data_IF_247660496669
#
_entry.id   IF_247660496669
#
_cell.length_a   1.000
_cell.length_b   1.000
_cell.length_c   1.000
_cell.angle_alpha   90.00
_cell.angle_beta   90.00
_cell.angle_gamma   90.00
#
_symmetry.space_group_name_H-M   'P 1'
#
loop_
_entity.id
_entity.type
_entity.pdbx_description
1 polymer ?
#
# COMPACT_ATOMS: atom_id res chain seq x y z
N UNK A 1 4.08 -19.61 15.83
CA UNK A 1 3.28 -20.47 15.64
C UNK A 1 2.98 -21.20 16.98
N UNK A 2 1.59 -21.00 17.17
CA UNK A 2 0.74 -21.93 18.47
C UNK A 2 0.82 -23.03 18.21
N UNK A 3 1.12 -24.28 19.44
CA UNK A 3 1.45 -25.21 19.38
C UNK A 3 -0.04 -25.97 19.81
N UNK A 4 -0.44 -27.35 18.99
CA UNK A 4 -1.87 -27.78 19.57
C UNK A 4 -1.72 -28.03 21.22
N UNK A 5 -3.09 -27.96 21.63
CA UNK A 5 -3.24 -28.18 23.25
C UNK A 5 -2.03 -27.18 23.79
N UNK A 6 -1.85 -26.04 23.48
CA UNK A 6 -0.78 -25.17 24.32
C UNK A 6 -2.00 -24.33 25.00
N UNK A 7 -1.87 -23.51 26.08
CA UNK A 7 -2.54 -22.75 26.73
C UNK A 7 -2.56 -21.17 26.05
N UNK A 8 -3.47 -20.28 25.97
CA UNK A 8 -3.29 -18.78 26.00
C UNK A 8 -4.12 -18.22 26.62
N UNK A 9 -3.23 -16.77 27.42
CA UNK A 9 -3.72 -15.98 28.11
C UNK A 9 -4.92 -14.81 27.91
N UNK A 10 -5.77 -14.80 27.78
CA UNK A 10 -6.89 -13.93 27.65
C UNK A 10 -7.34 -12.73 28.26
N UNK A 11 -7.34 -11.76 28.03
CA UNK A 11 -7.60 -10.47 28.78
C UNK A 11 -8.73 -10.04 28.29
N UNK A 12 -9.88 -10.29 28.97
CA UNK A 12 -11.69 -9.74 28.99
C UNK A 12 -11.57 -8.50 29.80
N UNK A 13 -12.12 -7.63 29.43
CA UNK A 13 -13.52 -6.58 30.07
C UNK A 13 -14.84 -7.16 30.46
N UNK A 14 -15.48 -7.13 31.75
CA UNK A 14 -16.55 -7.56 32.10
C UNK A 14 -16.49 -6.47 33.08
N UNK A 15 -17.65 -5.90 33.26
CA UNK A 15 -18.37 -4.64 33.95
C UNK A 15 -17.54 -3.91 34.50
N UNK A 16 -16.41 -3.16 33.57
CA UNK A 16 -14.83 -2.75 34.03
C UNK A 16 -14.09 -2.91 34.29
N UNK A 17 -14.25 -4.27 34.84
CA UNK A 17 -12.93 -5.29 35.37
C UNK A 17 -12.07 -6.10 34.38
N UNK A 18 -10.68 -6.13 34.41
CA UNK A 18 -9.88 -7.21 33.46
C UNK A 18 -9.40 -8.27 33.97
N UNK A 19 -10.00 -8.99 33.57
CA UNK A 19 -10.35 -10.43 33.89
C UNK A 19 -9.36 -11.58 33.04
N UNK A 20 -8.41 -12.38 32.95
CA UNK A 20 -7.62 -12.67 32.79
C UNK A 20 -8.14 -14.20 32.59
N UNK A 21 -8.50 -14.85 31.42
CA UNK A 21 -8.84 -16.24 31.36
C UNK A 21 -7.99 -17.14 30.72
N UNK A 22 -7.49 -18.19 31.20
CA UNK A 22 -6.90 -19.08 30.54
C UNK A 22 -7.89 -20.16 29.40
N UNK A 23 -7.42 -19.91 28.51
CA UNK A 23 -8.42 -20.48 27.15
C UNK A 23 -6.88 -21.80 26.56
N UNK A 24 -7.95 -23.30 26.23
CA UNK A 24 -6.66 -24.28 25.93
C UNK A 24 -6.91 -24.41 24.05
N UNK A 25 -5.96 -24.43 23.06
CA UNK A 25 -6.22 -24.13 21.57
C UNK A 25 -6.32 -25.56 21.23
N UNK A 26 -7.58 -25.98 20.71
CA UNK A 26 -7.57 -27.30 19.69
C UNK A 26 -6.58 -27.43 18.98
N UNK A 27 -6.42 -28.54 18.00
CA UNK A 27 -5.57 -28.63 17.28
C UNK A 27 -6.62 -29.09 16.45
N UNK A 28 -6.08 -28.25 15.27
CA UNK A 28 -6.22 -28.52 13.76
C UNK A 28 -5.29 -28.61 12.62
N UNK A 29 -5.37 -29.40 11.71
CA UNK A 29 -4.91 -29.77 10.64
C UNK A 29 -4.57 -28.37 9.59
N UNK A 30 -3.36 -27.59 9.78
CA UNK A 30 -3.18 -26.21 8.44
C UNK A 30 -2.35 -27.10 7.35
N UNK A 31 -2.59 -26.07 6.38
CA UNK A 31 -1.57 -26.63 4.94
C UNK A 31 -0.40 -25.76 5.14
N UNK A 32 0.42 -26.86 4.72
CA UNK A 32 1.89 -26.29 4.74
C UNK A 32 2.12 -25.11 3.25
N UNK A 33 2.18 -23.78 3.66
CA UNK A 33 2.05 -22.89 2.75
C UNK A 33 3.77 -22.88 1.70
N UNK A 34 3.65 -23.01 0.79
CA UNK A 34 5.38 -22.74 0.13
C UNK A 34 4.82 -21.88 -0.73
N UNK A 35 5.43 -20.52 -0.81
CA UNK A 35 5.54 -19.41 -2.26
C UNK A 35 4.00 -19.21 -2.28
N UNK A 36 3.03 -19.34 -1.38
CA UNK A 36 1.86 -18.89 -1.37
C UNK A 36 0.78 -19.72 -1.77
N UNK A 37 1.36 -20.96 -1.92
CA UNK A 37 0.07 -22.08 -2.37
C UNK A 37 0.26 -23.28 -1.47
N UNK A 38 -0.69 -23.91 -1.22
CA UNK A 38 -0.44 -25.31 -0.02
C UNK A 38 0.37 -26.16 -1.10
N UNK A 39 1.47 -26.88 -0.31
CA UNK A 39 2.41 -27.75 -0.46
C UNK A 39 1.49 -28.86 -1.04
N UNK A 40 1.27 -29.48 -1.90
CA UNK A 40 0.46 -30.66 -2.35
C UNK A 40 1.61 -32.31 -1.92
N UNK A 41 1.00 -33.15 -2.04
CA UNK A 41 1.65 -34.68 -2.10
C UNK A 41 1.30 -35.13 -3.49
N UNK A 42 2.04 -36.02 -3.41
CA UNK A 42 2.22 -36.94 -4.50
C UNK A 42 0.85 -37.15 -5.41
N UNK A 43 0.07 -37.24 -4.79
CA UNK A 43 -1.70 -37.61 -4.80
C UNK A 43 -2.88 -36.12 -4.97
N UNK A 44 -2.29 -34.80 -4.72
CA UNK A 44 -2.40 -33.74 -5.15
C UNK A 44 -3.83 -33.07 -3.71
N UNK A 45 -3.60 -34.03 -2.94
CA UNK A 45 -3.57 -33.39 -1.38
C UNK A 45 -3.05 -32.37 -0.63
N UNK A 46 -3.51 -31.41 -0.12
CA UNK A 46 -2.19 -30.76 0.97
C UNK A 46 -1.22 -31.60 1.81
N UNK A 47 -0.40 -31.17 2.20
CA UNK A 47 0.36 -31.42 2.99
C UNK A 47 -0.09 -30.82 4.18
N UNK A 48 -0.20 -31.31 5.34
CA UNK A 48 -0.69 -30.57 6.43
C UNK A 48 0.50 -31.05 8.07
N UNK A 49 -0.08 -29.77 8.76
CA UNK A 49 0.75 -29.55 9.90
C UNK A 49 0.05 -29.93 10.89
N UNK A 50 0.10 -30.22 12.22
CA UNK A 50 -1.17 -29.84 13.43
C UNK A 50 -0.81 -28.13 13.50
N UNK A 51 -1.49 -27.83 14.22
CA UNK A 51 -1.36 -26.50 14.54
C UNK A 51 -2.70 -26.13 15.94
N UNK A 52 -2.11 -24.96 16.79
CA UNK A 52 -3.21 -24.83 17.64
C UNK A 52 -4.22 -23.46 17.14
N UNK A 53 -5.39 -23.79 16.95
CA UNK A 53 -6.54 -22.75 16.70
C UNK A 53 -7.45 -22.62 17.95
N UNK A 54 -7.57 -21.20 17.97
CA UNK A 54 -8.30 -20.59 19.54
C UNK A 54 -9.86 -20.64 18.67
N UNK A 55 -10.35 -20.46 17.95
CA UNK A 55 -11.05 -20.30 17.08
C UNK A 55 -12.62 -18.94 16.91
N UNK A 56 -11.81 -17.87 17.45
CA UNK A 56 -12.36 -16.75 17.44
C UNK A 56 -11.59 -15.89 16.00
N UNK A 57 -12.82 -15.06 15.09
CA UNK A 57 -12.18 -14.28 14.45
C UNK A 57 -12.77 -13.41 14.47
N UNK A 58 -12.05 -11.95 14.66
CA UNK A 58 -12.32 -10.47 14.12
C UNK A 58 -13.82 -10.32 13.53
N UNK A 59 -15.01 -10.25 14.34
CA UNK A 59 -16.31 -9.58 13.55
C UNK A 59 -15.63 -7.74 13.32
N UNK A 60 -15.67 -7.51 12.10
CA UNK A 60 -15.73 -6.59 11.41
C UNK A 60 -17.38 -5.86 11.58
N UNK A 61 -17.39 -5.13 12.74
CA UNK A 61 -19.21 -4.41 13.12
C UNK A 61 -19.21 -3.16 12.42
N UNK A 62 -20.14 -3.48 11.27
CA UNK A 62 -20.05 -1.79 11.47
C UNK A 62 -21.34 -1.23 12.34
N UNK A 63 -20.58 0.10 13.19
CA UNK A 63 -21.67 1.27 13.79
C UNK A 63 -22.62 2.12 13.25
N UNK A 64 -23.58 2.47 13.05
CA UNK A 64 -24.44 3.27 12.59
C UNK A 64 -23.92 4.51 13.08
N UNK A 65 -23.26 5.54 12.57
CA UNK A 65 -22.32 6.38 12.68
C UNK A 65 -23.65 7.68 12.80
N UNK A 66 -23.96 8.98 13.62
CA UNK A 66 -24.76 10.08 13.08
C UNK A 66 -23.75 10.50 12.05
N UNK A 67 -25.15 11.32 11.13
CA UNK A 67 -24.43 11.98 9.84
C UNK A 67 -23.47 13.11 10.23
N UNK A 68 -23.35 13.81 11.33
CA UNK A 68 -22.26 14.87 11.66
C UNK A 68 -20.95 14.18 11.97
N UNK A 69 -21.38 12.99 12.84
CA UNK A 69 -19.96 12.15 12.81
C UNK A 69 -19.56 11.76 11.65
N UNK A 70 -20.10 11.00 11.11
CA UNK A 70 -19.96 10.27 10.34
C UNK A 70 -18.98 11.27 9.07
N UNK A 71 -19.44 12.73 8.89
CA UNK A 71 -18.97 13.86 8.33
C UNK A 71 -17.33 14.46 8.90
N UNK A 72 -17.48 14.19 10.45
CA UNK A 72 -16.19 14.60 10.94
C UNK A 72 -15.38 13.17 10.50
N UNK A 73 -15.49 12.16 10.68
CA UNK A 73 -14.80 10.98 10.42
C UNK A 73 -14.44 11.25 9.23
N UNK A 74 -15.23 11.70 8.08
CA UNK A 74 -14.85 11.62 6.34
C UNK A 74 -14.01 12.76 6.68
N UNK A 75 -14.16 13.69 6.79
CA UNK A 75 -13.21 15.06 7.27
C UNK A 75 -11.78 14.48 7.37
N UNK A 76 -11.41 13.96 8.59
CA UNK A 76 -10.63 13.34 9.53
C UNK A 76 -10.01 12.52 8.42
N UNK A 77 -10.32 11.29 7.96
CA UNK A 77 -9.79 10.24 6.82
C UNK A 77 -9.26 10.62 5.90
N UNK A 78 -10.05 11.64 5.31
CA UNK A 78 -9.49 12.14 4.20
C UNK A 78 -8.28 13.19 4.58
N UNK A 79 -7.76 13.80 5.58
CA UNK A 79 -6.55 14.58 5.97
C UNK A 79 -5.65 13.61 6.05
N UNK A 80 -6.02 12.69 6.98
CA UNK A 80 -5.04 11.30 7.25
C UNK A 80 -4.56 10.76 5.60
N UNK A 81 -5.49 10.47 4.49
CA UNK A 81 -4.74 10.32 3.47
C UNK A 81 -4.40 11.03 2.87
N UNK A 82 -4.92 12.43 2.82
CA UNK A 82 -3.43 13.50 1.73
C UNK A 82 -2.18 13.65 2.52
N UNK A 83 -2.67 13.30 3.75
CA UNK A 83 -1.26 13.87 5.09
C UNK A 83 -0.06 12.25 4.34
N UNK A 84 -0.61 11.28 4.54
CA UNK A 84 0.16 10.36 4.20
C UNK A 84 0.43 10.03 2.92
N UNK A 85 -0.13 10.01 2.02
CA UNK A 85 0.22 10.66 0.06
C UNK A 85 1.13 11.25 0.42
N UNK A 86 1.08 12.34 1.00
CA UNK A 86 2.44 13.52 0.73
C UNK A 86 3.63 13.01 1.26
N UNK A 87 3.65 12.15 2.83
CA UNK A 87 4.52 12.14 3.25
C UNK A 87 5.33 10.56 2.66
N UNK A 88 4.17 9.70 1.71
CA UNK A 88 4.87 8.65 1.21
C UNK A 88 5.58 9.09 -0.17
N UNK A 89 4.65 10.33 -1.12
CA UNK A 89 5.46 10.89 -2.13
C UNK A 89 6.74 11.57 -1.75
N UNK A 90 6.88 11.65 -0.33
CA UNK A 90 8.21 12.43 -0.27
C UNK A 90 9.29 11.54 0.12
N UNK A 91 8.63 10.72 0.74
CA UNK A 91 9.70 9.29 1.17
C UNK A 91 10.07 8.60 -0.32
N UNK A 92 9.43 8.48 -1.05
CA UNK A 92 9.71 7.86 -2.45
C UNK A 92 10.63 8.86 -2.90
N UNK A 93 10.77 9.90 -2.88
CA UNK A 93 11.46 11.30 -3.72
C UNK A 93 13.00 11.07 -2.50
N UNK A 94 13.24 11.54 -1.73
CA UNK A 94 13.86 11.20 -0.91
C UNK A 94 14.70 9.72 -0.97
N UNK A 95 14.18 8.79 -0.94
CA UNK A 95 14.84 7.32 -0.64
C UNK A 95 15.46 6.91 -2.09
N UNK A 96 15.09 7.84 -3.53
CA UNK A 96 15.05 7.17 -4.71
C UNK A 96 16.23 6.83 -4.90
N UNK A 97 17.49 7.59 -4.77
CA UNK A 97 18.95 7.17 -4.93
C UNK A 97 19.27 6.10 -3.97
N UNK A 98 18.38 5.63 -3.39
CA UNK A 98 19.06 4.20 -2.43
C UNK A 98 18.10 3.13 -2.73
N UNK A 99 16.94 3.68 -3.25
CA UNK A 99 16.50 2.69 -3.71
C UNK A 99 17.06 1.87 -5.22
N UNK A 100 17.57 3.20 -6.09
CA UNK A 100 18.46 2.74 -7.40
C UNK A 100 19.67 2.26 -6.47
N UNK A 101 20.63 2.14 -5.68
CA UNK A 101 21.78 1.12 -5.74
C UNK A 101 21.51 0.41 -4.65
N UNK A 102 20.34 0.09 -4.10
CA UNK A 102 19.82 -1.44 -3.74
C UNK A 102 18.76 -2.05 -4.91
N UNK A 103 18.83 -1.65 -5.47
CA UNK A 103 18.45 -2.80 -6.90
C UNK A 103 19.49 -3.34 -7.62
N UNK A 104 20.73 -2.42 -7.62
CA UNK A 104 21.86 -2.86 -8.51
C UNK A 104 22.89 -3.44 -7.53
N UNK A 105 22.75 -2.99 -6.11
CA UNK A 105 23.46 -3.69 -5.25
C UNK A 105 23.52 -4.98 -4.37
N UNK A 106 22.18 -5.28 -4.61
CA UNK A 106 21.07 -6.56 -3.88
C UNK A 106 21.07 -6.08 -2.49
N UNK A 107 21.01 -4.35 -1.96
CA UNK A 107 20.33 -4.69 -0.64
C UNK A 107 18.77 -5.08 -0.24
N UNK A 108 18.25 -5.71 0.07
CA UNK A 108 16.74 -6.34 0.09
C UNK A 108 16.02 -5.47 1.20
N UNK A 109 16.81 -5.29 2.09
CA UNK A 109 15.88 -4.74 3.42
C UNK A 109 15.72 -2.83 2.75
N UNK A 110 16.25 -2.35 2.24
CA UNK A 110 15.41 -0.90 1.75
C UNK A 110 15.05 -1.60 0.31
N UNK A 111 15.15 -2.22 -0.61
CA UNK A 111 13.53 -2.69 -1.26
C UNK A 111 12.40 -3.17 -0.87
N UNK A 112 12.32 -3.71 0.49
CA UNK A 112 10.90 -3.98 1.12
C UNK A 112 10.23 -2.77 2.08
N UNK A 113 11.21 -1.38 2.00
CA UNK A 113 10.91 -0.58 2.70
C UNK A 113 10.51 0.16 1.65
N UNK A 114 11.02 0.96 0.86
CA UNK A 114 11.27 2.15 0.11
C UNK A 114 10.83 1.35 -1.53
N UNK A 115 10.75 0.63 -1.87
CA UNK A 115 10.32 0.19 -3.57
C UNK A 115 8.88 0.95 -4.07
N UNK A 116 9.58 1.81 -5.17
CA UNK A 116 8.09 1.93 -5.82
C UNK A 116 7.11 0.62 -6.20
N UNK A 117 5.80 1.27 -5.94
CA UNK A 117 4.89 0.42 -6.66
C UNK A 117 4.85 0.35 -8.42
N UNK A 118 4.75 -0.81 -9.25
CA UNK A 118 4.21 0.10 -10.41
C UNK A 118 2.37 0.29 -10.55
N UNK A 119 2.29 0.79 -11.41
CA UNK A 119 0.41 0.65 -11.59
C UNK A 119 -0.05 -0.77 -11.91
N UNK A 120 1.00 -2.12 -12.08
CA UNK A 120 0.65 -2.94 -12.53
C UNK A 120 0.50 -3.78 -10.95
N UNK A 121 1.40 -3.56 -10.34
CA UNK A 121 1.47 -3.89 -8.98
C UNK A 121 0.69 -3.57 -8.31
N UNK A 122 0.06 -2.06 -8.54
CA UNK A 122 -1.26 -1.43 -7.57
C UNK A 122 -2.59 -2.14 -7.37
N UNK A 123 -2.66 -3.12 -9.00
CA UNK A 123 -3.94 -3.52 -9.37
C UNK A 123 -4.21 -4.87 -8.62
N UNK A 124 -2.70 -5.60 -8.84
CA UNK A 124 -2.69 -6.72 -8.04
C UNK A 124 -2.76 -6.61 -6.58
N UNK A 125 -2.17 -6.01 -6.05
CA UNK A 125 -2.77 -5.58 -4.60
C UNK A 125 -4.10 -5.37 -4.20
N UNK A 126 -4.74 -4.32 -4.97
CA UNK A 126 -6.19 -4.13 -5.33
C UNK A 126 -7.26 -5.20 -5.29
N UNK A 127 -6.38 -6.35 -5.67
CA UNK A 127 -7.43 -7.77 -5.87
C UNK A 127 -8.15 -7.56 -7.24
N UNK A 128 -8.89 -8.55 -7.53
CA UNK A 128 -9.75 -8.94 -9.25
C UNK A 128 -10.50 -7.37 -9.17
N UNK A 129 -10.65 -7.33 -10.05
CA UNK A 129 -11.84 -6.04 -10.65
C UNK A 129 -12.80 -6.78 -11.13
N UNK A 130 -13.45 -6.62 -10.01
CA UNK A 130 -14.87 -7.66 -10.00
C UNK A 130 -15.94 -7.67 -11.07
N UNK A 131 -15.79 -5.85 -11.67
CA UNK A 131 -16.25 -4.94 -11.98
C UNK A 131 -16.37 -4.32 -12.83
N UNK A 132 -16.96 -4.08 -13.72
CA UNK A 132 -16.82 -2.58 -15.13
C UNK A 132 -16.81 -1.02 -14.08
N UNK A 133 -17.59 -1.27 -12.67
CA UNK A 133 -17.42 0.01 -11.71
C UNK A 133 -16.01 0.27 -11.31
N UNK A 134 -15.48 -1.21 -10.76
CA UNK A 134 -14.38 -1.05 -10.42
C UNK A 134 -12.66 -0.98 -11.27
N UNK A 135 -13.29 -1.80 -12.57
CA UNK A 135 -12.18 -0.74 -13.43
C UNK A 135 -12.11 0.58 -13.82
N UNK A 136 -13.69 1.12 -13.86
CA UNK A 136 -13.71 2.46 -14.49
C UNK A 136 -13.23 3.53 -13.34
N UNK A 137 -13.51 2.70 -11.38
CA UNK A 137 -12.93 3.70 -10.75
C UNK A 137 -11.41 3.72 -10.99
N UNK A 138 -10.63 2.40 -10.66
CA UNK A 138 -9.06 2.38 -11.49
C UNK A 138 -8.18 3.25 -12.28
N UNK A 139 -9.07 3.34 -13.51
CA UNK A 139 -8.69 4.02 -14.43
C UNK A 139 -8.83 5.88 -14.62
N UNK A 140 -10.07 6.23 -13.42
CA UNK A 140 -10.05 7.46 -13.08
C UNK A 140 -9.02 7.72 -12.05
N UNK A 141 -8.66 7.23 -10.79
CA UNK A 141 -7.90 7.22 -10.21
C UNK A 141 -6.77 6.95 -10.96
N UNK A 142 -6.21 7.05 -11.91
CA UNK A 142 -4.64 6.30 -11.97
C UNK A 142 -4.79 7.81 -12.91
N UNK A 143 -5.59 8.31 -13.86
CA UNK A 143 -5.49 9.43 -14.35
C UNK A 143 -5.64 10.89 -13.60
N UNK A 144 -6.21 10.85 -12.63
CA UNK A 144 -6.06 11.93 -11.65
C UNK A 144 -5.10 11.91 -10.62
N UNK A 145 -4.20 10.60 -10.31
CA UNK A 145 -2.79 10.36 -9.66
C UNK A 145 -1.97 11.53 -10.83
N UNK A 146 -2.34 11.02 -11.98
CA UNK A 146 -1.02 11.41 -13.66
C UNK A 146 -1.59 12.78 -13.88
N UNK A 147 -2.90 13.44 -13.05
CA UNK A 147 -2.75 14.95 -13.49
C UNK A 147 -2.14 15.45 -12.57
N UNK A 148 -2.06 15.40 -11.47
CA UNK A 148 -1.44 16.02 -10.51
C UNK A 148 0.37 16.03 -10.30
N UNK A 149 0.61 15.14 -11.01
CA UNK A 149 2.31 15.19 -11.59
C UNK A 149 2.63 16.56 -12.13
N UNK A 150 3.43 17.33 -11.70
CA UNK A 150 3.19 18.71 -12.07
C UNK A 150 4.47 18.93 -13.63
N UNK A 151 4.32 18.40 -14.37
CA UNK A 151 4.20 17.97 -15.94
C UNK A 151 3.75 19.35 -16.53
N UNK A 152 3.74 19.92 -17.55
CA UNK A 152 3.90 20.09 -18.84
C UNK A 152 3.21 19.03 -19.77
N UNK A 153 1.95 18.40 -20.45
CA UNK A 153 0.75 19.12 -20.18
C UNK A 153 -0.52 18.39 -19.37
N UNK A 154 -0.02 18.11 -18.36
CA UNK A 154 -0.82 17.50 -17.29
C UNK A 154 -1.29 18.67 -16.42
N UNK A 155 -2.55 19.09 -15.87
CA UNK A 155 -3.62 20.18 -15.21
C UNK A 155 -2.51 20.40 -14.12
N UNK A 156 -1.43 19.08 -13.12
CA UNK A 156 -0.66 19.60 -12.01
C UNK A 156 0.27 20.65 -12.90
N UNK A 157 0.69 20.33 -13.63
CA UNK A 157 1.84 21.60 -14.23
C UNK A 157 1.49 23.17 -14.23
N UNK A 158 -0.12 23.35 -14.77
CA UNK A 158 -0.79 25.05 -13.88
C UNK A 158 -0.57 25.36 -13.14
N UNK A 159 -0.76 24.39 -11.83
CA UNK A 159 -1.00 24.33 -10.73
C UNK A 159 0.48 25.15 -10.26
N UNK A 160 1.36 24.16 -10.45
CA UNK A 160 3.40 24.17 -9.96
C UNK A 160 3.82 25.73 -10.84
N UNK A 161 3.36 26.12 -12.15
CA UNK A 161 3.26 27.30 -12.48
C UNK A 161 2.77 28.71 -11.19
N UNK A 162 1.54 28.26 -11.45
CA UNK A 162 0.82 29.32 -10.67
C UNK A 162 1.43 29.53 -9.04
N UNK A 163 1.52 28.33 -8.65
CA UNK A 163 2.34 28.15 -6.67
C UNK A 163 3.30 28.60 -7.25
N UNK A 164 4.52 28.30 -8.50
CA UNK A 164 5.60 29.46 -8.28
C UNK A 164 5.48 30.84 -7.96
N UNK A 165 4.54 31.08 -9.32
CA UNK A 165 4.40 32.98 -9.48
C UNK A 165 3.91 33.59 -8.27
N UNK A 166 2.91 32.93 -6.85
CA UNK A 166 2.34 33.29 -5.87
C UNK A 166 3.70 33.51 -5.16
N UNK A 167 4.70 32.66 -4.93
CA UNK A 167 6.00 33.02 -4.02
C UNK A 167 6.97 33.51 -4.64
N UNK A 168 7.14 34.04 -6.20
CA UNK A 168 7.73 35.13 -6.32
C UNK A 168 7.35 36.11 -6.75
N UNK A 169 6.14 36.36 -6.94
CA UNK A 169 5.74 37.58 -7.10
C UNK A 169 5.57 38.10 -8.34
N UNK A 170 6.28 37.06 -9.83
CA UNK A 170 6.29 38.05 -11.23
C UNK A 170 6.02 36.55 -11.36
N UNK A 171 5.66 36.44 -13.10
CA UNK A 171 5.42 35.51 -14.45
C UNK A 171 6.79 34.73 -14.37
N UNK A 172 6.76 33.16 -14.59
CA UNK A 172 7.82 32.71 -14.62
C UNK A 172 8.09 33.34 -16.26
N UNK A 173 9.26 32.88 -16.59
CA UNK A 173 9.92 32.68 -17.72
C UNK A 173 10.13 31.24 -18.39
N UNK A 174 8.91 30.62 -19.02
CA UNK A 174 8.36 29.15 -20.28
C UNK A 174 9.51 28.64 -20.18
N UNK A 175 10.88 29.59 -20.57
CA UNK A 175 11.71 28.57 -21.17
C UNK A 175 12.72 28.21 -19.79
N UNK A 176 12.72 28.76 -18.77
CA UNK A 176 13.48 28.66 -17.55
C UNK A 176 13.18 27.34 -16.76
N UNK A 177 10.77 26.89 -16.95
CA UNK A 177 10.35 25.75 -16.12
C UNK A 177 11.02 24.59 -17.08
N UNK A 178 11.22 24.86 -18.39
CA UNK A 178 11.55 23.62 -19.61
C UNK A 178 12.70 22.39 -19.22
N UNK A 179 13.42 22.54 -18.52
CA UNK A 179 14.67 22.35 -17.89
C UNK A 179 14.00 21.33 -16.86
N UNK A 180 13.35 22.13 -15.66
CA UNK A 180 12.93 21.77 -14.55
C UNK A 180 11.88 20.68 -14.97
N UNK A 181 10.93 20.86 -16.17
CA UNK A 181 9.96 19.85 -16.60
C UNK A 181 10.54 18.62 -17.13
N UNK A 182 11.57 18.71 -17.85
CA UNK A 182 12.50 17.27 -18.37
C UNK A 182 12.66 17.00 -17.14
N UNK A 183 13.74 17.33 -16.34
CA UNK A 183 14.11 16.63 -14.83
C UNK A 183 12.81 15.66 -14.40
N UNK A 184 11.93 16.35 -14.13
CA UNK A 184 10.76 15.61 -13.23
C UNK A 184 10.43 14.93 -14.37
N UNK A 185 10.01 15.02 -15.60
CA UNK A 185 9.70 13.73 -16.58
C UNK A 185 10.41 12.96 -16.61
N UNK A 186 12.09 12.65 -16.51
CA UNK A 186 13.13 11.75 -16.47
C UNK A 186 12.51 10.90 -15.41
N UNK A 187 12.37 11.83 -14.56
CA UNK A 187 12.58 11.30 -12.86
C UNK A 187 11.59 10.51 -12.54
N UNK A 188 9.89 10.79 -13.15
CA UNK A 188 9.10 9.85 -13.40
C UNK A 188 9.46 8.90 -14.24
N UNK A 189 9.54 8.88 -15.55
CA UNK A 189 10.38 7.74 -16.19
C UNK A 189 11.24 6.84 -15.48
N UNK A 190 12.05 7.15 -15.03
CA UNK A 190 13.01 6.50 -14.41
C UNK A 190 12.19 5.62 -13.05
N UNK A 191 11.11 6.11 -12.44
CA UNK A 191 10.52 5.63 -11.33
C UNK A 191 9.61 4.49 -11.96
N UNK A 192 9.02 4.85 -12.77
CA UNK A 192 7.65 3.63 -13.81
C UNK A 192 9.06 2.55 -14.30
N UNK A 193 9.89 2.67 -15.29
CA UNK A 193 11.26 1.52 -15.64
C UNK A 193 11.85 0.53 -14.53
N UNK A 194 11.64 1.65 -13.08
CA UNK A 194 12.48 0.64 -12.16
C UNK A 194 11.30 0.22 -11.42
N UNK A 195 9.91 0.49 -11.15
CA UNK A 195 8.80 -0.71 -10.62
C UNK A 195 8.77 -1.44 -11.75
N UNK A 196 8.40 -1.45 -12.98
CA UNK A 196 8.91 -2.24 -13.96
C UNK A 196 9.24 -3.46 -13.87
N UNK A 197 10.93 -2.98 -13.51
CA UNK A 197 11.80 -3.92 -13.28
C UNK A 197 11.53 -4.79 -11.88
N UNK A 198 11.17 -4.04 -10.96
CA UNK A 198 10.95 -4.93 -9.60
C UNK A 198 9.62 -6.12 -10.48
N UNK A 199 8.78 -5.44 -10.80
CA UNK A 199 7.73 -6.54 -11.25
C UNK A 199 7.66 -7.63 -11.75
N UNK A 200 9.25 -7.88 -12.92
CA UNK A 200 9.59 -8.45 -13.58
C UNK A 200 10.88 -9.54 -12.76
N UNK A 201 11.57 -9.01 -11.99
CA UNK A 201 12.81 -9.71 -11.52
C UNK A 201 12.97 -10.11 -10.07
N UNK A 202 11.78 -8.91 -9.44
CA UNK A 202 11.46 -9.60 -7.86
C UNK A 202 10.59 -9.15 -7.48
N UNK A 203 9.27 -10.43 -7.91
CA UNK A 203 7.61 -9.83 -7.41
C UNK A 203 7.32 -9.96 -6.54
N UNK A 204 6.62 -9.05 -6.44
CA UNK A 204 5.82 -9.16 -4.78
C UNK A 204 5.61 -10.16 -4.39
N UNK A 205 5.61 -10.86 -2.80
CA UNK A 205 5.38 -12.17 -2.53
C UNK A 205 4.32 -11.43 -1.86
N UNK A 206 2.81 -11.37 -2.28
CA UNK A 206 1.80 -11.20 -1.29
C UNK A 206 1.24 -12.12 -0.24
#
# INVERSE_FOLDING_TARGET
>A
DAHPNGTVVIGVVRDGEQIEITATLAEVQKPVIVDGEPLEDADGNPVTRPGGFFGVSPTVATEPVGFFDALGDAAHNLWLAITQSVRGLWEMVINFPKVVLAAFGGDDEVLETARPISPIGLVQISGPVESALTLLALVNVFVAVLNVVPLYPLDGGHFAVALYEKIRGRAPDVRKLMPVAVVVFAFVVALGLLGIYFDLFRPLQL
#
